data_IF_035926820347
#
_entry.id   IF_035926820347
#
_cell.length_a   1.000
_cell.length_b   1.000
_cell.length_c   1.000
_cell.angle_alpha   90.00
_cell.angle_beta   90.00
_cell.angle_gamma   90.00
#
_symmetry.space_group_name_H-M   'P 1'
#
loop_
_entity.id
_entity.type
_entity.pdbx_description
1 polymer ?
#
# COMPACT_ATOMS: atom_id res chain seq x y z
N UNK A 1 10.44 -6.51 -4.52
CA UNK A 1 10.82 -5.04 -3.97
C UNK A 1 9.64 -4.24 -3.15
N UNK A 2 9.97 -4.59 -1.60
CA UNK A 2 8.40 -4.06 -0.72
C UNK A 2 8.37 -2.76 -0.50
N UNK A 3 7.49 -1.57 0.03
CA UNK A 3 7.29 -0.43 0.24
C UNK A 3 6.83 -0.67 1.89
N UNK A 4 6.78 -0.01 2.30
CA UNK A 4 5.45 0.25 3.46
C UNK A 4 4.44 1.22 2.97
N UNK A 5 3.41 1.01 3.70
CA UNK A 5 2.05 1.90 3.12
C UNK A 5 2.48 3.33 3.40
N UNK A 6 2.92 3.89 4.83
CA UNK A 6 3.35 5.16 4.57
C UNK A 6 4.46 5.90 3.81
N UNK A 7 5.40 5.01 3.18
CA UNK A 7 6.60 5.60 1.86
C UNK A 7 5.28 6.19 1.02
N UNK A 8 4.47 4.93 0.48
CA UNK A 8 3.79 4.92 -0.98
C UNK A 8 2.44 6.66 -0.52
N UNK A 9 1.98 6.53 0.64
CA UNK A 9 1.09 7.82 0.95
C UNK A 9 1.92 8.81 1.20
N UNK A 10 2.95 8.90 1.37
CA UNK A 10 4.16 10.43 1.16
C UNK A 10 4.30 10.98 0.22
N UNK A 11 4.61 9.87 -0.39
CA UNK A 11 4.91 9.82 -2.49
C UNK A 11 3.78 10.73 -2.87
N UNK A 12 2.42 10.30 -2.56
CA UNK A 12 1.08 11.05 -2.93
C UNK A 12 0.46 12.19 -2.46
N UNK A 13 1.25 12.56 -1.52
CA UNK A 13 0.47 13.75 -0.40
C UNK A 13 -0.96 12.90 0.12
N UNK A 14 -0.84 11.45 0.67
CA UNK A 14 -2.38 11.43 1.38
C UNK A 14 -1.54 10.96 2.60
N UNK A 15 -2.50 11.67 3.40
CA UNK A 15 -2.85 11.56 4.96
C UNK A 15 -2.77 9.90 5.28
N UNK A 16 -1.87 9.46 5.91
CA UNK A 16 -1.70 7.99 6.56
C UNK A 16 -2.04 7.88 7.80
N UNK A 17 -2.62 7.19 8.46
CA UNK A 17 -2.42 6.95 9.97
C UNK A 17 -1.25 6.19 9.77
N UNK A 18 -0.99 5.80 10.91
CA UNK A 18 0.79 5.14 11.39
C UNK A 18 0.44 3.91 11.03
N UNK A 19 0.55 3.35 10.18
CA UNK A 19 0.16 1.94 9.38
C UNK A 19 1.59 1.14 8.57
N UNK A 20 2.38 0.74 9.87
CA UNK A 20 3.94 0.01 8.99
C UNK A 20 3.43 -0.93 7.82
N UNK A 21 2.50 -1.04 7.64
CA UNK A 21 2.15 -2.77 6.64
C UNK A 21 3.21 -2.63 5.69
N UNK A 22 3.65 -3.57 5.40
CA UNK A 22 4.37 -4.05 3.79
C UNK A 22 3.66 -3.84 3.04
N UNK A 23 3.22 -2.97 1.78
CA UNK A 23 2.76 -3.70 0.61
C UNK A 23 3.82 -4.26 -0.54
N UNK A 24 3.70 -5.50 -1.13
CA UNK A 24 4.48 -6.08 -1.93
C UNK A 24 4.03 -6.02 -3.39
N UNK A 25 2.56 -5.35 -3.77
CA UNK A 25 2.52 -4.85 -5.09
C UNK A 25 0.93 -4.34 -5.19
N UNK A 26 0.46 -4.12 -6.74
CA UNK A 26 -0.78 -3.44 -6.97
C UNK A 26 -1.65 -4.67 -7.65
N UNK A 27 -3.08 -4.77 -7.49
CA UNK A 27 -3.75 -5.96 -7.88
C UNK A 27 -4.84 -5.23 -8.15
N UNK A 28 -6.13 -5.63 -8.99
CA UNK A 28 -7.16 -5.85 -9.03
C UNK A 28 -7.88 -5.71 -7.89
N UNK A 29 -8.94 -5.37 -7.24
CA UNK A 29 -9.76 -6.01 -6.02
C UNK A 29 -10.54 -6.88 -6.17
N UNK A 30 -10.33 -7.86 -7.28
CA UNK A 30 -10.70 -9.22 -6.79
C UNK A 30 -9.33 -10.27 -6.91
N UNK A 31 -8.04 -9.50 -7.03
CA UNK A 31 -7.01 -10.47 -7.02
C UNK A 31 -6.03 -9.61 -5.80
N UNK A 32 -6.31 -8.55 -5.52
CA UNK A 32 -5.22 -8.18 -4.45
C UNK A 32 -5.70 -8.51 -2.81
N UNK A 33 -4.65 -9.15 -2.27
CA UNK A 33 -4.47 -10.00 -0.62
C UNK A 33 -4.38 -8.81 0.37
N UNK A 34 -3.94 -9.33 1.34
CA UNK A 34 -3.67 -8.00 2.40
C UNK A 34 -2.80 -7.24 2.65
N UNK A 35 -1.88 -8.06 2.09
CA UNK A 35 -0.05 -7.11 1.63
C UNK A 35 -0.46 -6.47 0.35
N UNK A 36 -1.38 -5.97 -0.50
CA UNK A 36 -1.38 -5.93 -1.64
C UNK A 36 -2.41 -4.67 -1.63
N UNK A 37 -2.03 -3.47 -2.58
CA UNK A 37 -2.89 -2.39 -2.81
C UNK A 37 -3.70 -2.91 -3.85
N UNK A 38 -5.62 -2.15 -3.96
CA UNK A 38 -6.13 -2.45 -5.08
C UNK A 38 -6.43 -1.14 -5.67
N UNK A 39 -7.15 -1.17 -6.90
CA UNK A 39 -7.49 -0.17 -7.70
C UNK A 39 -8.92 -0.67 -8.14
#
# INVERSE_FOLDING_TARGET
MSYTLQQITEEIDLESHTDTREITGIHTLSEANETQLSF
#
